data_IF_637071474420
#
_entry.id   IF_637071474420
#
_cell.length_a   1.000
_cell.length_b   1.000
_cell.length_c   1.000
_cell.angle_alpha   90.00
_cell.angle_beta   90.00
_cell.angle_gamma   90.00
#
_symmetry.space_group_name_H-M   'P 1'
#
loop_
_entity.id
_entity.type
_entity.pdbx_description
1 polymer ?
#
# COMPACT_ATOMS: atom_id res chain seq x y z
N UNK A 1 6.92 -10.12 -1.08
CA UNK A 1 6.21 -9.23 -0.88
C UNK A 1 4.56 -9.16 -1.84
N UNK A 2 3.28 -8.23 -0.23
CA UNK A 2 2.48 -8.19 -0.78
C UNK A 2 2.54 -7.12 -1.56
N UNK A 3 1.26 -6.90 -2.93
CA UNK A 3 1.35 -6.60 -3.63
C UNK A 3 -0.49 -5.57 -3.63
N UNK A 4 -0.57 -4.50 -3.46
CA UNK A 4 -1.68 -3.94 -3.24
C UNK A 4 -2.26 -2.75 -4.58
N UNK A 5 -3.11 -2.89 -4.88
CA UNK A 5 -3.65 -2.02 -6.29
C UNK A 5 -4.69 -0.57 -5.57
N UNK A 6 -4.94 0.79 -5.82
CA UNK A 6 -5.89 1.42 -5.76
C UNK A 6 -6.92 1.44 -6.07
N UNK A 7 -7.56 0.97 -5.65
CA UNK A 7 -9.52 1.31 -5.70
C UNK A 7 -10.24 2.71 -6.40
N UNK A 8 -9.13 3.62 -6.06
CA UNK A 8 -9.60 5.00 -6.58
C UNK A 8 -8.44 5.86 -6.85
N UNK A 9 -8.64 6.91 -6.96
CA UNK A 9 -7.46 8.16 -6.76
C UNK A 9 -7.19 8.19 -5.17
N UNK A 10 -6.07 8.75 -4.71
CA UNK A 10 -5.45 8.89 -3.54
C UNK A 10 -4.35 10.13 -3.59
N UNK A 11 -4.85 10.99 -3.17
CA UNK A 11 -3.34 11.76 -3.75
C UNK A 11 -3.04 12.22 -4.91
N UNK A 12 -1.62 12.23 -5.21
CA UNK A 12 -1.14 12.20 -6.62
C UNK A 12 -1.10 10.71 -7.88
N UNK A 13 -1.91 9.97 -6.80
CA UNK A 13 -1.56 8.21 -7.94
C UNK A 13 -2.93 8.27 -8.25
N UNK A 14 -3.07 7.50 -9.36
CA UNK A 14 -4.06 7.46 -10.21
C UNK A 14 -4.80 6.01 -9.51
N UNK A 15 -5.91 5.41 -9.92
CA UNK A 15 -6.94 4.67 -9.39
C UNK A 15 -5.33 3.66 -10.73
N UNK A 16 -5.80 1.94 -9.62
CA UNK A 16 -4.87 1.77 -10.64
C UNK A 16 -3.48 1.31 -10.48
N UNK A 17 -3.13 2.14 -9.75
CA UNK A 17 -1.61 2.25 -8.93
C UNK A 17 -1.66 0.88 -7.98
N UNK A 18 -0.52 0.95 -8.60
CA UNK A 18 0.36 -0.78 -7.85
C UNK A 18 1.03 0.14 -6.68
N UNK A 19 1.24 -0.85 -6.04
CA UNK A 19 2.42 -1.04 -4.40
C UNK A 19 2.66 -2.47 -3.55
N UNK A 20 4.42 -1.98 -3.64
CA UNK A 20 4.29 -2.89 -2.56
C UNK A 20 3.99 -2.97 -1.28
N UNK A 21 3.70 -3.25 -0.31
CA UNK A 21 3.33 -3.46 1.34
C UNK A 21 5.07 -3.78 1.59
N UNK A 22 5.59 -2.75 2.00
CA UNK A 22 6.89 -2.84 2.58
C UNK A 22 7.49 -2.62 3.92
N UNK A 23 6.84 -1.63 4.73
CA UNK A 23 6.42 -2.16 6.20
C UNK A 23 4.83 -2.39 6.73
N UNK A 24 4.87 -2.83 7.35
CA UNK A 24 3.47 -2.36 8.91
C UNK A 24 3.95 -2.86 9.96
N UNK A 25 3.50 -1.34 10.65
CA UNK A 25 3.54 -1.96 12.23
C UNK A 25 2.07 -1.39 13.03
N UNK A 26 2.07 -1.75 14.05
CA UNK A 26 0.78 -1.39 15.13
C UNK A 26 1.63 -0.91 16.77
N UNK A 27 1.37 0.22 16.87
CA UNK A 27 1.54 0.70 18.29
C UNK A 27 0.60 1.20 19.20
N UNK A 28 -0.04 0.17 20.05
CA UNK A 28 -1.23 0.92 21.14
C UNK A 28 -2.43 1.23 20.19
N UNK A 29 -2.62 -0.19 19.45
CA UNK A 29 -4.30 0.21 18.45
C UNK A 29 -3.87 1.10 17.44
N UNK A 30 -2.84 1.95 17.27
CA UNK A 30 -2.50 2.59 15.78
C UNK A 30 -1.84 1.76 14.77
N UNK A 31 -2.40 1.21 13.54
CA UNK A 31 -1.95 0.90 12.63
C UNK A 31 -0.77 1.77 11.41
N UNK A 32 -0.13 1.43 10.95
CA UNK A 32 0.23 2.30 10.35
C UNK A 32 1.35 1.57 8.95
N UNK A 33 1.00 1.33 7.28
CA UNK A 33 1.40 0.41 6.46
C UNK A 33 2.22 1.65 5.51
N UNK A 34 3.53 1.15 5.06
CA UNK A 34 4.43 1.97 4.39
C UNK A 34 4.42 1.55 2.92
N UNK A 35 4.20 1.73 1.87
CA UNK A 35 3.68 1.38 0.32
C UNK A 35 4.63 1.96 -0.51
N UNK A 36 5.59 1.16 -1.39
CA UNK A 36 6.26 1.63 -1.83
C UNK A 36 5.54 1.44 -3.81
N UNK A 37 5.89 2.33 -4.67
CA UNK A 37 5.34 1.92 -5.80
C UNK A 37 5.86 0.73 -6.20
N UNK A 38 5.37 0.06 -7.26
CA UNK A 38 6.22 -0.88 -8.08
C UNK A 38 7.36 -0.36 -8.79
N UNK A 39 7.54 0.94 -9.48
CA UNK A 39 8.66 1.42 -10.45
C UNK A 39 9.16 1.72 -8.94
N UNK A 40 9.54 1.95 -8.02
CA UNK A 40 10.35 2.07 -6.74
C UNK A 40 10.48 3.22 -6.56
N UNK A 41 9.84 4.35 -7.34
CA UNK A 41 10.39 5.92 -7.11
C UNK A 41 9.88 6.21 -5.85
N UNK A 42 8.42 6.07 -5.40
CA UNK A 42 7.54 6.65 -4.32
C UNK A 42 7.17 5.57 -3.41
N UNK A 43 7.33 6.26 -2.25
CA UNK A 43 6.99 5.61 -0.54
C UNK A 43 5.97 6.56 -0.33
N UNK A 44 5.00 6.19 0.40
CA UNK A 44 3.67 6.37 1.32
C UNK A 44 4.08 5.58 2.32
N UNK A 45 3.71 6.81 3.26
CA UNK A 45 3.16 6.26 4.91
C UNK A 45 1.42 6.49 4.67
N UNK A 46 0.38 5.47 5.54
CA UNK A 46 -0.71 5.33 5.49
C UNK A 46 -1.23 5.17 6.77
N UNK A 47 -2.14 5.45 6.97
CA UNK A 47 -2.95 4.51 8.08
C UNK A 47 -3.71 3.28 7.70
N UNK A 48 -4.56 2.67 8.94
CA UNK A 48 -5.33 1.68 8.53
C UNK A 48 -6.40 2.02 8.29
N UNK A 49 -7.41 3.38 8.50
CA UNK A 49 -8.80 3.77 7.69
C UNK A 49 -8.23 3.89 6.42
N UNK A 50 -7.11 4.55 5.86
CA UNK A 50 -6.86 4.81 4.69
C UNK A 50 -6.26 3.88 3.57
N UNK A 51 -5.71 2.77 4.61
CA UNK A 51 -5.61 1.60 3.43
C UNK A 51 -6.43 0.61 3.41
N UNK A 52 -7.73 0.80 4.10
CA UNK A 52 -8.52 -0.14 3.94
C UNK A 52 -9.48 0.37 2.92
N UNK A 53 -9.92 2.13 3.17
CA UNK A 53 -10.67 3.29 1.95
C UNK A 53 -9.84 2.90 0.29
N UNK A 54 -8.78 3.05 0.38
CA UNK A 54 -8.08 2.91 -1.05
C UNK A 54 -7.61 1.53 -1.69
N UNK A 55 -7.04 0.78 -0.84
CA UNK A 55 -6.27 -0.33 -1.48
C UNK A 55 -7.03 -1.57 -1.36
N UNK A 56 -6.88 -2.12 -2.34
CA UNK A 56 -6.81 -3.63 -2.33
C UNK A 56 -6.44 -4.66 -2.61
N UNK A 57 -5.92 -5.63 -2.03
CA UNK A 57 -4.73 -6.97 -2.27
C UNK A 57 -5.09 -7.50 -3.40
N UNK A 58 -4.04 -7.36 -4.17
CA UNK A 58 -4.17 -7.63 -5.85
C UNK A 58 -3.33 -9.30 -5.63
N UNK A 59 -1.70 -9.62 -4.94
CA UNK A 59 -1.53 -11.24 -4.82
C UNK A 59 -0.32 -11.00 -3.48
N UNK A 60 0.61 -11.83 -3.53
CA UNK A 60 1.53 -11.85 -2.88
C UNK A 60 2.91 -12.45 -4.10
N UNK A 61 4.08 -11.34 -3.98
CA UNK A 61 5.06 -11.87 -4.36
C UNK A 61 5.79 -12.98 -4.06
N UNK A 62 5.81 -13.99 -4.16
CA UNK A 62 7.09 -15.07 -3.76
C UNK A 62 7.96 -14.63 -5.19
N UNK A 63 8.82 -14.24 -4.58
CA UNK A 63 10.22 -14.78 -5.59
C UNK A 63 10.59 -15.93 -5.75
N UNK A 64 10.05 -16.73 -6.58
CA UNK A 64 10.60 -18.11 -7.06
C UNK A 64 12.44 -17.97 -7.14
#
# INVERSE_FOLDING_TARGET
MKVYTLKMQFNEFKKGTKFYLIAESEFIGVKEFVLRTTDLKDCISIGENEFLAYFSFLKESFND
#
